data_IF_628662030417
#
_entry.id   IF_628662030417
#
_cell.length_a   1.000
_cell.length_b   1.000
_cell.length_c   1.000
_cell.angle_alpha   90.00
_cell.angle_beta   90.00
_cell.angle_gamma   90.00
#
_symmetry.space_group_name_H-M   'P 1'
#
loop_
_entity.id
_entity.type
_entity.pdbx_description
1 polymer ?
#
# COMPACT_ATOMS: atom_id res chain seq x y z
N UNK A 1 20.19 -27.96 -19.21
CA UNK A 1 19.77 -28.76 -18.41
C UNK A 1 19.38 -28.23 -16.51
N UNK A 2 20.21 -28.00 -15.95
CA UNK A 2 20.72 -27.37 -14.78
C UNK A 2 19.84 -25.72 -14.33
N UNK A 3 19.54 -25.09 -15.43
CA UNK A 3 18.99 -23.85 -15.14
C UNK A 3 17.21 -23.99 -15.33
N UNK A 4 16.99 -24.63 -16.25
CA UNK A 4 15.40 -25.31 -16.27
C UNK A 4 14.49 -25.63 -15.01
N UNK A 5 15.66 -26.75 -13.69
CA UNK A 5 15.65 -27.18 -12.95
C UNK A 5 15.25 -26.27 -11.61
N UNK A 6 16.30 -24.95 -11.76
CA UNK A 6 16.28 -23.66 -10.77
C UNK A 6 15.10 -23.03 -10.61
N UNK A 7 14.46 -22.86 -12.20
CA UNK A 7 13.21 -22.06 -12.28
C UNK A 7 11.89 -22.73 -12.02
N UNK A 8 12.24 -24.08 -12.61
CA UNK A 8 11.05 -25.44 -12.50
C UNK A 8 10.81 -25.30 -10.94
N UNK A 9 11.46 -25.93 -9.81
CA UNK A 9 11.32 -26.09 -8.88
C UNK A 9 10.56 -25.14 -8.37
N UNK A 10 11.02 -23.97 -7.38
CA UNK A 10 10.56 -22.59 -7.02
C UNK A 10 8.69 -22.32 -7.57
N UNK A 11 8.59 -22.52 -9.04
CA UNK A 11 7.29 -22.22 -9.71
C UNK A 11 6.66 -23.39 -9.60
N UNK A 12 6.74 -24.68 -9.54
CA UNK A 12 6.05 -26.32 -8.79
C UNK A 12 5.98 -26.01 -7.00
N UNK A 13 6.82 -25.63 -6.51
CA UNK A 13 6.42 -25.02 -4.81
C UNK A 13 5.71 -24.04 -4.91
N UNK A 14 5.39 -23.16 -5.83
CA UNK A 14 4.40 -22.19 -5.72
C UNK A 14 3.75 -22.69 -5.95
N UNK A 15 3.34 -23.12 -7.10
CA UNK A 15 2.06 -24.53 -7.64
C UNK A 15 1.30 -25.31 -5.97
N UNK A 16 2.70 -26.07 -5.68
CA UNK A 16 1.77 -26.70 -4.59
C UNK A 16 1.69 -25.87 -3.51
N UNK A 17 2.44 -25.15 -2.99
CA UNK A 17 1.54 -24.24 -1.74
C UNK A 17 0.41 -23.36 -2.53
N UNK A 18 -0.30 -23.03 -3.59
CA UNK A 18 -1.17 -22.57 -3.95
C UNK A 18 -2.30 -24.01 -4.00
N UNK A 19 -1.92 -25.08 -4.42
CA UNK A 19 -3.09 -26.27 -4.52
C UNK A 19 -3.17 -26.52 -3.14
N UNK A 20 -2.42 -26.62 -1.81
CA UNK A 20 -1.86 -27.03 -0.58
C UNK A 20 -3.15 -25.80 0.28
N UNK A 21 -2.93 -24.83 -0.36
CA UNK A 21 -3.65 -23.48 -0.03
C UNK A 21 -5.41 -23.82 -0.33
N UNK A 22 -5.48 -24.43 -0.92
CA UNK A 22 -6.87 -24.64 -1.96
C UNK A 22 -7.66 -25.99 -0.88
N UNK A 23 -6.87 -26.42 -0.07
CA UNK A 23 -7.59 -27.60 0.99
C UNK A 23 -7.55 -27.31 2.18
N UNK A 24 -7.27 -25.49 2.78
CA UNK A 24 -8.09 -24.81 3.38
C UNK A 24 -9.50 -24.45 3.52
N UNK A 25 -10.41 -24.74 4.45
CA UNK A 25 -11.45 -23.99 4.50
C UNK A 25 -12.01 -22.37 4.35
N UNK A 26 -10.86 -21.75 4.61
CA UNK A 26 -10.57 -19.98 4.29
C UNK A 26 -10.48 -20.10 2.72
N UNK A 27 -11.40 -18.93 2.87
CA UNK A 27 -11.56 -18.24 1.23
C UNK A 27 -10.44 -17.18 0.74
N UNK A 28 -9.96 -17.54 -0.63
CA UNK A 28 -8.51 -16.90 -1.40
C UNK A 28 -8.97 -16.13 -2.53
N UNK A 29 -9.13 -14.84 -2.36
CA UNK A 29 -8.57 -14.08 -3.78
C UNK A 29 -7.95 -13.66 -4.18
N UNK A 30 -7.87 -14.07 -5.21
CA UNK A 30 -6.37 -13.58 -6.22
C UNK A 30 -6.77 -12.41 -7.26
N UNK A 31 -6.21 -10.90 -7.69
CA UNK A 31 -6.84 -10.00 -7.96
C UNK A 31 -5.69 -9.03 -9.02
N UNK A 32 -5.69 -8.44 -9.55
CA UNK A 32 -4.90 -7.44 -10.55
C UNK A 32 -5.89 -6.26 -10.07
N UNK A 33 -4.62 -4.71 -10.13
CA UNK A 33 -5.50 -3.67 -10.42
C UNK A 33 -3.87 -2.62 -10.86
N UNK A 34 -4.97 -1.56 -11.25
CA UNK A 34 -4.03 -0.33 -12.27
C UNK A 34 -4.98 0.59 -11.78
N UNK A 35 -4.29 1.74 -12.08
CA UNK A 35 -4.45 3.09 -10.93
C UNK A 35 -3.50 4.18 -11.24
N UNK A 36 -4.14 5.42 -10.91
CA UNK A 36 -3.35 6.64 -11.02
C UNK A 36 -3.29 7.75 -9.41
N UNK A 37 -2.34 7.88 -9.32
CA UNK A 37 -2.25 8.87 -7.90
C UNK A 37 -1.28 9.87 -8.09
N UNK A 38 -0.78 10.46 -6.92
CA UNK A 38 -0.13 11.50 -6.80
C UNK A 38 1.03 10.99 -5.52
N UNK A 39 2.00 12.06 -5.63
CA UNK A 39 3.42 11.61 -5.15
C UNK A 39 3.60 12.95 -4.11
N UNK A 40 4.49 13.00 -3.29
CA UNK A 40 5.21 14.47 -2.50
C UNK A 40 6.15 13.91 -1.44
N UNK A 41 6.99 14.47 -0.94
CA UNK A 41 7.45 14.57 -0.03
C UNK A 41 7.57 14.97 1.39
N UNK A 42 7.97 15.24 2.19
CA UNK A 42 7.97 16.14 3.54
C UNK A 42 9.47 16.23 4.04
N UNK A 43 9.78 17.08 3.63
CA UNK A 43 11.27 17.47 4.09
C UNK A 43 11.73 17.73 5.10
N UNK A 44 12.67 17.95 5.72
CA UNK A 44 12.59 18.83 7.16
C UNK A 44 14.65 19.05 6.68
N UNK A 45 14.68 20.25 7.36
CA UNK A 45 13.53 21.34 7.19
C UNK A 45 12.93 21.41 5.81
N UNK A 46 11.69 22.18 6.24
CA UNK A 46 10.59 22.39 5.44
C UNK A 46 10.70 23.48 4.03
N UNK A 47 10.41 23.06 3.07
CA UNK A 47 10.79 23.37 1.66
C UNK A 47 10.31 23.69 0.99
N UNK A 48 9.64 24.54 -0.07
CA UNK A 48 8.60 24.43 -1.54
C UNK A 48 8.81 23.21 -2.15
N UNK A 49 7.26 22.41 -1.98
CA UNK A 49 7.62 21.31 -2.58
C UNK A 49 5.99 21.25 -3.04
N UNK A 50 5.92 20.88 -4.49
CA UNK A 50 4.46 20.38 -5.20
C UNK A 50 4.67 19.02 -5.25
N UNK A 51 3.34 18.63 -5.49
CA UNK A 51 2.82 16.85 -5.09
C UNK A 51 3.31 16.69 -6.99
N UNK A 52 3.81 15.60 -7.37
CA UNK A 52 3.41 15.24 -8.75
C UNK A 52 1.92 14.17 -9.19
N UNK A 53 1.70 14.86 -10.08
CA UNK A 53 0.45 14.32 -10.47
C UNK A 53 0.71 14.39 -12.49
N UNK A 54 0.25 13.28 -12.93
CA UNK A 54 -0.21 11.95 -12.19
C UNK A 54 1.12 10.98 -12.52
N UNK A 55 0.96 10.36 -11.53
CA UNK A 55 1.71 8.79 -11.40
C UNK A 55 1.02 7.54 -11.93
N UNK A 56 1.31 6.43 -12.22
CA UNK A 56 1.17 5.29 -12.80
C UNK A 56 1.25 4.19 -11.48
N UNK A 57 0.53 3.41 -11.11
CA UNK A 57 0.91 2.54 -10.14
C UNK A 57 -0.11 0.96 -10.81
N UNK A 58 0.20 -0.47 -10.55
CA UNK A 58 -0.26 -1.57 -10.88
C UNK A 58 0.51 -2.63 -10.40
N UNK A 59 -0.01 -3.48 -10.18
CA UNK A 59 0.09 -4.85 -9.49
C UNK A 59 -1.15 -5.91 -9.23
N UNK A 60 -0.84 -6.98 -8.51
CA UNK A 60 -1.55 -8.20 -7.94
C UNK A 60 -1.48 -7.88 -6.43
N UNK A 61 -2.81 -8.26 -6.80
CA UNK A 61 -3.33 -8.48 -4.70
C UNK A 61 -3.68 -9.74 -4.87
N UNK A 62 -2.82 -10.36 -3.55
CA UNK A 62 -3.40 -11.52 -3.14
C UNK A 62 -4.18 -11.73 -1.90
N UNK A 63 -5.26 -12.42 -1.35
CA UNK A 63 -6.18 -11.90 -0.32
C UNK A 63 -6.48 -13.64 0.41
N UNK A 64 -6.60 -13.26 1.77
CA UNK A 64 -6.79 -14.75 2.40
C UNK A 64 -8.47 -14.17 3.32
N UNK A 65 -9.23 -14.66 3.51
CA UNK A 65 -10.56 -14.34 4.45
C UNK A 65 -10.20 -15.35 5.48
N UNK A 66 -10.32 -15.05 6.47
CA UNK A 66 -10.32 -15.65 7.83
C UNK A 66 -11.87 -16.13 7.72
N UNK A 67 -12.30 -16.88 8.91
CA UNK A 67 -13.30 -17.47 8.73
C UNK A 67 -14.74 -16.77 9.86
N UNK A 68 -13.71 -15.86 10.82
CA UNK A 68 -14.98 -15.05 11.34
C UNK A 68 -15.33 -13.43 10.38
N UNK A 69 -16.33 -13.31 10.27
CA UNK A 69 -16.57 -12.14 9.66
C UNK A 69 -16.61 -10.45 10.12
N UNK A 70 -15.88 -10.78 11.39
CA UNK A 70 -15.49 -9.12 11.49
C UNK A 70 -13.88 -8.47 11.70
N UNK A 71 -13.12 -10.33 11.65
CA UNK A 71 -11.74 -9.89 11.62
C UNK A 71 -11.28 -9.39 10.28
N UNK A 72 -11.90 -9.80 9.07
CA UNK A 72 -11.46 -9.38 8.12
C UNK A 72 -10.71 -9.96 7.19
N UNK A 73 -9.95 -9.44 6.01
CA UNK A 73 -9.26 -10.43 5.35
C UNK A 73 -7.38 -9.93 5.68
N UNK A 74 -7.04 -10.53 5.32
CA UNK A 74 -5.39 -10.43 5.02
C UNK A 74 -4.83 -10.66 3.93
N UNK A 75 -3.69 -10.02 3.89
CA UNK A 75 -3.20 -10.13 2.33
C UNK A 75 -1.40 -9.63 2.03
N UNK A 76 -0.99 -10.07 0.61
CA UNK A 76 0.25 -9.11 0.21
C UNK A 76 -0.88 -8.49 -1.14
N UNK A 77 0.02 -7.41 -1.28
CA UNK A 77 -0.09 -6.91 -2.99
C UNK A 77 1.94 -6.61 -3.05
N UNK A 78 1.88 -7.35 -4.35
CA UNK A 78 3.07 -6.84 -5.13
C UNK A 78 2.29 -5.77 -6.00
N UNK A 79 3.12 -4.52 -5.77
CA UNK A 79 2.84 -3.47 -6.70
C UNK A 79 4.20 -2.68 -7.12
N UNK A 80 3.95 -2.44 -8.60
CA UNK A 80 5.10 -0.82 -9.48
C UNK A 80 4.26 0.08 -8.76
N UNK A 81 4.88 1.02 -8.19
CA UNK A 81 4.45 2.10 -7.70
C UNK A 81 5.42 3.21 -8.26
N UNK A 82 5.08 4.11 -9.17
CA UNK A 82 5.66 5.48 -9.28
C UNK A 82 5.44 6.33 -8.03
N UNK A 83 6.99 6.97 -7.82
CA UNK A 83 7.33 7.90 -6.46
C UNK A 83 7.82 9.45 -7.08
N UNK A 84 7.96 10.09 -6.42
CA UNK A 84 8.60 11.35 -6.49
C UNK A 84 8.09 13.11 -5.67
N UNK A 85 9.06 13.39 -6.05
CA UNK A 85 8.34 14.53 -5.56
C UNK A 85 8.99 16.16 -6.70
N UNK A 86 8.56 17.17 -6.43
CA UNK A 86 8.91 18.87 -7.01
C UNK A 86 9.19 19.53 -6.28
N UNK A 87 10.33 19.92 -6.14
CA UNK A 87 10.94 20.76 -6.08
C UNK A 87 11.48 22.01 -5.78
N UNK A 88 10.88 23.40 -5.30
CA UNK A 88 11.21 24.32 -6.22
C UNK A 88 13.22 24.72 -5.45
N UNK A 89 14.13 24.64 -6.47
CA UNK A 89 15.49 24.60 -5.87
C UNK A 89 15.90 26.19 -5.96
N UNK A 90 15.24 26.88 -7.01
CA UNK A 90 15.54 28.34 -7.29
C UNK A 90 14.10 29.00 -7.15
N UNK A 91 14.02 30.88 -7.01
CA UNK A 91 13.08 31.53 -6.91
C UNK A 91 13.46 32.56 -7.73
N UNK A 92 12.46 33.32 -8.77
CA UNK A 92 12.48 34.79 -9.27
C UNK A 92 11.90 35.75 -8.02
N UNK A 93 12.35 36.95 -7.75
CA UNK A 93 11.79 37.80 -6.91
C UNK A 93 10.82 38.68 -7.91
N UNK A 94 9.41 38.44 -8.05
CA UNK A 94 8.71 39.16 -8.79
C UNK A 94 8.23 40.91 -8.17
N UNK A 95 9.18 41.44 -6.64
CA UNK A 95 8.81 42.51 -6.17
C UNK A 95 7.98 41.91 -4.88
N UNK A 96 7.79 42.97 -4.52
CA UNK A 96 6.85 43.22 -2.95
C UNK A 96 5.64 43.49 -3.40
N UNK A 97 4.70 42.85 -2.74
CA UNK A 97 3.39 42.59 -2.58
C UNK A 97 2.85 43.79 -1.66
N UNK A 98 1.58 44.20 -2.00
CA UNK A 98 0.93 45.14 -1.58
C UNK A 98 1.27 45.65 -0.10
N UNK A 99 1.49 44.30 0.64
CA UNK A 99 1.41 43.80 1.71
C UNK A 99 2.87 43.95 2.42
N UNK A 100 3.49 44.40 1.14
CA UNK A 100 5.58 44.40 1.49
C UNK A 100 6.33 42.80 1.82
N UNK A 101 5.19 42.14 1.09
CA UNK A 101 5.91 40.78 0.95
C UNK A 101 6.08 40.31 -0.12
N UNK A 102 7.91 40.10 -0.05
CA UNK A 102 8.28 39.60 -1.61
C UNK A 102 7.92 38.67 -2.12
N UNK A 103 7.05 38.68 -3.67
CA UNK A 103 6.14 37.42 -4.18
C UNK A 103 7.57 36.87 -4.96
N UNK A 104 7.30 35.41 -4.84
CA UNK A 104 8.72 34.41 -5.14
C UNK A 104 7.79 33.80 -6.34
N UNK A 105 8.35 33.48 -7.56
CA UNK A 105 7.66 32.55 -8.65
C UNK A 105 9.19 31.38 -8.68
N UNK A 106 9.00 30.09 -7.96
CA UNK A 106 9.36 29.03 -7.61
C UNK A 106 9.95 28.57 -8.98
N UNK A 107 10.94 27.67 -9.40
CA UNK A 107 11.14 26.78 -10.14
C UNK A 107 11.68 25.41 -9.85
N UNK A 108 10.81 24.42 -10.61
CA UNK A 108 10.76 23.34 -9.75
C UNK A 108 11.31 22.47 -10.62
N UNK A 109 12.45 21.23 -9.70
CA UNK A 109 12.93 20.67 -10.06
C UNK A 109 11.96 19.36 -9.60
N UNK A 110 12.21 18.14 -10.58
CA UNK A 110 10.90 17.47 -10.67
C UNK A 110 11.68 16.09 -10.20
N UNK A 111 11.77 15.24 -9.60
CA UNK A 111 12.07 13.31 -9.85
C UNK A 111 10.97 12.44 -9.41
N UNK A 112 11.46 11.69 -10.32
CA UNK A 112 10.50 10.41 -10.48
C UNK A 112 10.91 9.05 -9.93
N UNK A 113 10.40 8.56 -9.51
CA UNK A 113 11.25 7.40 -8.92
C UNK A 113 10.31 6.03 -9.01
N UNK A 114 11.19 5.07 -9.44
CA UNK A 114 10.17 3.71 -10.00
C UNK A 114 10.70 2.93 -8.93
N UNK A 115 9.63 2.21 -8.21
CA UNK A 115 9.55 1.55 -6.58
C UNK A 115 8.71 0.35 -6.95
N UNK A 116 9.16 -0.67 -6.53
CA UNK A 116 8.39 -1.98 -6.62
C UNK A 116 7.90 -1.56 -4.36
N UNK A 117 6.74 -2.50 -4.41
CA UNK A 117 6.05 -1.83 -3.65
C UNK A 117 5.36 -2.99 -2.56
N UNK A 118 5.98 -3.57 -1.55
CA UNK A 118 5.07 -4.89 -0.97
C UNK A 118 4.44 -4.96 0.38
N UNK A 119 2.98 -4.00 0.29
CA UNK A 119 2.41 -3.87 1.25
C UNK A 119 1.86 -5.16 1.65
N UNK A 120 1.62 -5.49 3.34
CA UNK A 120 1.40 -6.48 4.03
C UNK A 120 -0.11 -5.69 4.08
N UNK A 121 -1.09 -6.00 3.93
CA UNK A 121 -2.17 -5.31 4.29
C UNK A 121 -3.29 -6.51 5.07
N UNK A 122 -3.80 -6.05 5.94
CA UNK A 122 -5.19 -5.95 7.16
C UNK A 122 -6.31 -5.02 6.18
N UNK A 123 -7.21 -5.81 6.09
CA UNK A 123 -8.77 -5.64 5.59
C UNK A 123 -10.10 -6.02 5.88
N UNK A 124 -10.31 -5.24 6.98
CA UNK A 124 -11.97 -5.47 7.63
C UNK A 124 -12.86 -4.83 6.55
N UNK A 125 -13.66 -5.60 6.39
CA UNK A 125 -14.82 -5.17 5.38
C UNK A 125 -15.98 -5.94 6.19
N UNK A 126 -17.64 -5.15 5.39
CA UNK A 126 -18.78 -5.50 5.32
C UNK A 126 -19.44 -5.68 4.18
N UNK A 127 -20.18 -6.36 4.12
CA UNK A 127 -21.29 -6.50 2.84
C UNK A 127 -22.35 -6.02 3.35
N UNK A 128 -23.13 -5.28 1.80
CA UNK A 128 -23.95 -4.36 2.25
C UNK A 128 -24.77 -5.27 0.51
N UNK A 129 -26.31 -4.44 0.67
CA UNK A 129 -26.94 -5.27 -0.43
C UNK A 129 -27.46 -6.34 -0.66
N UNK A 130 -27.45 -7.01 0.40
CA UNK A 130 -27.66 -8.63 -0.09
C UNK A 130 -26.33 -9.21 -0.59
N UNK A 131 -25.26 -9.09 0.00
CA UNK A 131 -24.25 -8.96 -0.89
C UNK A 131 -23.10 -9.03 -1.58
N UNK A 132 -24.48 -7.99 -2.87
CA UNK A 132 -23.53 -7.24 -3.62
C UNK A 132 -22.57 -6.20 -3.65
N UNK A 133 -22.43 -5.46 -2.97
CA UNK A 133 -21.39 -4.73 -2.39
C UNK A 133 -20.46 -5.03 -1.12
N UNK A 134 -19.67 -5.13 -1.53
CA UNK A 134 -18.34 -5.18 -0.17
C UNK A 134 -17.80 -3.97 0.01
N UNK A 135 -18.24 -3.03 1.03
CA UNK A 135 -17.22 -1.91 1.63
C UNK A 135 -15.84 -2.14 2.52
N UNK A 136 -15.19 -1.90 2.34
CA UNK A 136 -13.90 -2.14 3.17
C UNK A 136 -12.57 -1.21 3.33
N UNK A 137 -11.72 -1.00 4.48
CA UNK A 137 -10.91 -0.25 4.87
C UNK A 137 -9.41 -1.12 4.55
N UNK A 138 -8.26 -0.54 4.84
CA UNK A 138 -7.23 -1.07 4.69
C UNK A 138 -6.07 0.03 5.60
N UNK A 139 -5.49 -1.41 5.99
CA UNK A 139 -4.44 -0.96 6.84
C UNK A 139 -3.48 -1.57 6.57
N UNK A 140 -2.39 -1.23 5.76
CA UNK A 140 -1.13 -2.11 5.33
C UNK A 140 0.35 -1.30 6.27
N UNK A 141 1.28 -2.42 6.40
CA UNK A 141 2.79 -2.24 6.66
C UNK A 141 3.16 -2.69 4.93
N UNK A 142 4.11 -1.44 4.78
CA UNK A 142 4.80 -1.30 3.34
C UNK A 142 6.22 -1.20 3.45
N UNK A 143 6.58 -2.25 2.83
CA UNK A 143 8.23 -2.83 2.45
C UNK A 143 8.55 -2.05 1.14
N UNK A 144 9.34 -1.71 0.38
CA UNK A 144 9.57 -1.21 -0.90
C UNK A 144 11.14 -1.19 -1.26
N UNK A 145 11.46 -0.77 -2.87
CA UNK A 145 12.49 -1.14 -3.22
C UNK A 145 12.36 -0.02 -4.36
N UNK A 146 13.19 1.09 -4.18
CA UNK A 146 13.87 1.67 -5.50
C UNK A 146 14.45 1.49 -6.23
N UNK A 147 14.69 1.38 -7.68
CA UNK A 147 15.48 0.44 -8.44
C UNK A 147 15.79 1.56 -9.80
N UNK A 148 14.86 2.41 -9.88
CA UNK A 148 15.58 3.41 -11.06
C UNK A 148 14.86 4.92 -11.01
N UNK A 149 14.82 5.94 -11.56
CA UNK A 149 14.45 7.04 -11.91
C UNK A 149 14.82 7.91 -12.39
N UNK A 150 14.01 9.09 -12.73
CA UNK A 150 14.27 10.44 -13.64
C UNK A 150 14.06 11.44 -13.28
N UNK A 151 14.97 12.66 -13.74
CA UNK A 151 14.71 13.89 -13.15
C UNK A 151 15.34 14.92 -14.30
N UNK A 152 14.46 16.27 -13.78
CA UNK A 152 14.16 17.37 -14.85
C UNK A 152 13.83 18.51 -13.96
N UNK A 153 14.64 19.54 -14.80
CA UNK A 153 14.46 21.13 -14.34
C UNK A 153 13.77 22.03 -15.60
N UNK A 154 12.50 22.67 -14.63
CA UNK A 154 11.76 23.95 -15.58
C UNK A 154 12.69 24.26 -16.38
N UNK A 155 13.90 25.27 -15.56
CA UNK A 155 14.62 26.59 -16.41
C UNK A 155 15.16 25.59 -16.93
N UNK A 156 16.86 24.73 -16.53
CA UNK A 156 17.39 24.06 -17.28
C UNK A 156 17.15 23.11 -17.97
N UNK A 157 17.67 23.06 -19.39
CA UNK A 157 17.35 21.89 -19.97
C UNK A 157 18.20 20.97 -19.50
N UNK A 158 18.30 20.82 -18.39
CA UNK A 158 18.81 19.47 -17.60
C UNK A 158 17.67 18.65 -17.28
N UNK A 159 17.80 17.46 -18.34
CA UNK A 159 16.97 15.93 -17.96
C UNK A 159 17.65 14.83 -18.13
N UNK A 160 17.70 13.93 -17.17
CA UNK A 160 18.64 12.66 -17.56
C UNK A 160 17.94 11.49 -16.28
N UNK A 161 18.30 10.44 -16.75
CA UNK A 161 18.23 9.28 -15.51
C UNK A 161 18.82 9.26 -14.34
N UNK A 162 18.02 9.07 -13.51
CA UNK A 162 18.58 9.42 -11.91
C UNK A 162 19.33 8.05 -11.44
N UNK A 163 20.63 8.19 -11.74
CA UNK A 163 21.30 7.34 -10.96
C UNK A 163 22.00 6.95 -9.50
N UNK A 164 21.44 6.23 -8.81
CA UNK A 164 21.05 5.49 -7.72
C UNK A 164 22.69 5.65 -6.61
N UNK A 165 23.06 6.43 -5.89
CA UNK A 165 24.30 6.43 -5.51
C UNK A 165 24.21 5.37 -4.03
N UNK A 166 24.98 5.03 -3.93
CA UNK A 166 24.91 3.88 -2.14
C UNK A 166 25.27 5.19 -1.12
N UNK A 167 25.86 6.27 -1.65
CA UNK A 167 26.28 7.01 -0.44
C UNK A 167 25.44 8.27 0.07
N UNK A 168 24.80 7.97 -1.11
CA UNK A 168 23.36 9.17 -0.63
C UNK A 168 22.22 8.80 -0.68
N UNK A 169 21.78 7.38 -1.13
CA UNK A 169 20.53 7.09 -1.68
C UNK A 169 19.87 6.35 -0.69
N UNK A 170 18.45 5.94 -0.39
CA UNK A 170 17.73 4.78 0.44
C UNK A 170 17.09 4.35 -0.53
N UNK A 171 17.71 3.07 -0.87
CA UNK A 171 17.08 2.24 -2.09
C UNK A 171 15.69 1.32 -1.20
N UNK A 172 16.16 0.93 0.08
CA UNK A 172 15.05 0.34 0.59
C UNK A 172 14.37 0.91 1.45
N UNK A 173 13.03 1.15 1.61
CA UNK A 173 11.90 1.61 2.59
C UNK A 173 10.90 1.31 2.74
N UNK A 174 10.22 1.83 4.07
CA UNK A 174 9.35 0.96 5.10
C UNK A 174 8.18 2.17 5.10
N UNK A 175 7.14 2.18 5.62
CA UNK A 175 6.26 3.25 5.84
C UNK A 175 4.96 1.91 6.54
N UNK A 176 3.84 2.84 5.87
CA UNK A 176 2.47 2.52 6.32
C UNK A 176 1.80 2.52 5.16
N UNK A 177 0.84 1.91 5.04
CA UNK A 177 -0.52 2.38 4.54
C UNK A 177 -2.18 2.13 4.85
N UNK A 178 -2.86 3.23 4.69
CA UNK A 178 -3.97 3.47 5.01
C UNK A 178 -5.02 3.54 3.93
N UNK A 179 -6.18 3.18 3.68
CA UNK A 179 -7.00 3.04 2.64
C UNK A 179 -8.62 2.61 2.91
N UNK A 180 -9.36 2.39 1.70
CA UNK A 180 -10.26 2.06 1.77
C UNK A 180 -11.10 2.61 0.39
N UNK A 181 -12.00 1.67 0.28
CA UNK A 181 -12.98 1.16 -1.36
C UNK A 181 -14.44 0.23 -1.00
N UNK A 182 -14.62 -0.06 -1.96
CA UNK A 182 -15.49 -0.78 -2.63
C UNK A 182 -15.46 -1.55 -3.23
N UNK A 183 -16.23 -3.09 -3.42
CA UNK A 183 -16.09 -4.07 -3.95
C UNK A 183 -17.63 -4.27 -5.15
N UNK A 184 -18.11 -4.28 -5.75
CA UNK A 184 -18.99 -4.91 -6.21
C UNK A 184 -18.72 -6.36 -6.98
N UNK A 185 -19.84 -7.43 -6.37
CA UNK A 185 -19.55 -8.65 -6.71
C UNK A 185 -20.36 -9.29 -7.88
N UNK A 186 -20.02 -9.95 -8.52
CA UNK A 186 -20.39 -10.60 -9.72
C UNK A 186 -20.12 -12.50 -9.65
N UNK A 187 -20.72 -13.27 -8.59
CA UNK A 187 -20.42 -14.29 -8.32
C UNK A 187 -18.87 -14.38 -8.44
N UNK A 188 -18.14 -14.99 -9.07
CA UNK A 188 -16.75 -15.34 -8.57
C UNK A 188 -15.71 -14.32 -8.84
N UNK A 189 -16.10 -13.24 -9.34
CA UNK A 189 -15.65 -11.95 -9.57
C UNK A 189 -16.21 -11.04 -9.19
N UNK A 190 -15.19 -9.83 -8.89
CA UNK A 190 -15.21 -8.64 -7.99
C UNK A 190 -14.56 -7.92 -8.63
N UNK A 191 -15.36 -6.42 -8.51
CA UNK A 191 -14.67 -5.31 -9.57
C UNK A 191 -14.75 -3.72 -8.24
N UNK A 192 -13.97 -3.68 -8.11
CA UNK A 192 -13.55 -2.87 -7.22
C UNK A 192 -12.78 -1.48 -7.17
N UNK A 193 -13.10 -0.32 -6.24
CA UNK A 193 -12.86 0.93 -6.47
C UNK A 193 -11.43 0.66 -5.39
N UNK A 194 -10.32 1.30 -5.12
CA UNK A 194 -9.64 1.48 -4.03
C UNK A 194 -8.69 2.40 -3.87
N UNK A 195 -8.99 3.37 -2.82
CA UNK A 195 -7.86 4.59 -2.60
C UNK A 195 -7.12 4.15 -1.20
N UNK A 196 -5.62 4.37 -1.37
CA UNK A 196 -4.73 3.96 -0.78
C UNK A 196 -3.55 5.32 -0.62
N UNK A 197 -3.62 5.48 0.62
CA UNK A 197 -2.51 6.63 1.14
C UNK A 197 -1.08 5.68 1.44
N UNK A 198 0.17 6.05 1.03
CA UNK A 198 1.19 5.41 1.37
C UNK A 198 1.93 6.42 2.52
N UNK A 199 2.03 6.08 3.53
CA UNK A 199 3.00 7.12 4.43
C UNK A 199 4.45 6.79 4.44
N UNK A 200 5.13 7.54 3.74
CA UNK A 200 6.80 6.92 4.03
C UNK A 200 7.19 7.17 5.80
N UNK A 201 7.96 6.21 6.27
CA UNK A 201 9.01 6.79 7.50
C UNK A 201 10.51 6.77 6.77
N UNK A 202 11.12 6.01 5.83
CA UNK A 202 12.25 6.00 5.38
C UNK A 202 12.28 7.28 4.68
N UNK A 203 13.72 7.68 5.12
CA UNK A 203 14.07 8.69 4.18
C UNK A 203 14.21 8.48 2.99
N UNK A 204 14.35 8.56 1.40
CA UNK A 204 15.03 8.94 0.78
C UNK A 204 16.02 9.36 -0.06
N UNK A 205 16.88 9.87 0.70
CA UNK A 205 18.11 10.96 0.86
C UNK A 205 18.47 10.86 2.65
N UNK A 206 19.42 10.08 2.10
CA UNK A 206 20.25 9.95 3.29
C UNK A 206 20.88 11.29 4.36
N UNK A 207 20.41 11.53 5.48
CA UNK A 207 20.71 12.65 6.54
C UNK A 207 22.39 12.62 6.59
N UNK A 208 21.92 14.38 6.37
CA UNK A 208 23.93 14.79 5.86
C UNK A 208 24.59 15.08 6.86
N UNK A 209 23.27 15.10 8.55
CA UNK A 209 25.10 15.12 9.64
C UNK A 209 25.65 13.72 9.58
N UNK A 210 25.11 12.80 8.99
CA UNK A 210 25.64 11.27 9.19
C UNK A 210 26.73 10.25 7.80
N UNK A 211 26.10 11.08 6.26
CA UNK A 211 26.82 10.72 5.49
C UNK A 211 27.20 11.93 4.73
N UNK A 212 28.34 11.90 4.12
CA UNK A 212 29.09 12.62 3.31
C UNK A 212 28.16 13.24 2.60
N UNK A 213 28.36 14.82 2.03
CA UNK A 213 27.29 15.85 1.68
C UNK A 213 27.15 15.95 -0.10
N UNK A 214 26.77 16.44 -0.42
CA UNK A 214 26.48 16.66 -1.70
C UNK A 214 27.77 17.49 -2.77
N UNK A 215 28.49 17.96 -2.25
CA UNK A 215 29.58 18.77 -3.12
C UNK A 215 29.95 18.22 -4.24
N UNK A 216 30.03 16.66 -4.18
CA UNK A 216 30.52 16.08 -5.77
C UNK A 216 29.18 15.43 -6.50
N UNK A 217 28.38 16.09 -6.44
CA UNK A 217 26.88 15.56 -6.88
C UNK A 217 26.86 16.14 -7.87
N UNK A 218 26.52 15.65 -9.40
CA UNK A 218 25.96 16.47 -10.23
C UNK A 218 24.74 17.05 -10.74
N UNK A 219 23.86 17.88 -11.65
CA UNK A 219 22.73 18.38 -11.43
C UNK A 219 21.10 17.05 -11.36
N UNK A 220 21.43 15.89 -11.20
CA UNK A 220 20.83 15.07 -10.25
C UNK A 220 20.37 15.22 -9.19
N UNK A 221 21.04 15.95 -8.37
CA UNK A 221 20.65 16.53 -6.84
C UNK A 221 20.77 18.02 -6.68
N UNK A 222 19.47 18.12 -6.78
CA UNK A 222 19.04 19.99 -6.58
C UNK A 222 19.83 20.42 -5.11
N UNK A 223 19.64 19.59 -4.07
CA UNK A 223 20.12 19.81 -3.06
C UNK A 223 21.25 20.25 -2.55
N UNK A 224 21.76 21.87 -2.29
CA UNK A 224 23.00 22.36 -1.55
C UNK A 224 23.08 21.18 -0.46
N UNK A 225 22.60 21.08 0.12
CA UNK A 225 22.35 20.64 1.28
C UNK A 225 21.25 19.01 1.35
N UNK A 226 21.97 18.01 1.58
CA UNK A 226 20.59 16.91 1.76
C UNK A 226 19.39 16.99 3.27
N UNK A 227 18.16 17.07 3.13
CA UNK A 227 17.36 17.45 3.98
C UNK A 227 17.73 16.41 5.15
N UNK A 228 17.16 16.57 6.46
CA UNK A 228 17.89 15.65 7.54
C UNK A 228 16.52 14.25 7.61
N UNK A 229 15.31 14.79 7.41
CA UNK A 229 14.44 13.89 6.81
C UNK A 229 13.82 14.28 5.32
N UNK A 230 13.25 13.15 4.47
CA UNK A 230 12.82 13.21 3.43
C UNK A 230 11.89 11.64 3.25
N UNK A 231 10.96 11.29 3.62
CA UNK A 231 9.93 10.63 3.78
C UNK A 231 8.83 10.91 2.58
N UNK A 232 8.80 9.74 1.76
CA UNK A 232 8.08 10.04 0.15
C UNK A 232 6.69 9.96 0.70
N UNK A 233 5.40 10.33 0.17
CA UNK A 233 4.16 9.63 0.26
C UNK A 233 3.34 9.68 -0.82
N UNK A 234 2.31 8.99 -0.86
CA UNK A 234 1.78 8.68 -2.34
C UNK A 234 0.61 8.87 -2.36
N UNK A 235 -0.02 8.94 -2.84
CA UNK A 235 -1.65 8.94 -3.00
C UNK A 235 -2.30 8.48 -4.00
N UNK A 236 -2.72 7.22 -4.15
CA UNK A 236 -3.41 5.90 -5.47
C UNK A 236 -4.90 5.74 -5.47
N UNK A 237 -5.46 6.02 -6.50
CA UNK A 237 -6.88 5.83 -6.79
C UNK A 237 -6.45 4.40 -7.97
N UNK A 238 -6.78 3.45 -7.31
CA UNK A 238 -6.95 1.77 -8.40
C UNK A 238 -8.60 1.42 -8.80
N UNK A 239 -8.60 0.99 -9.75
CA UNK A 239 -9.36 0.11 -9.80
C UNK A 239 -8.96 -1.50 -9.77
N UNK A 240 -9.80 -2.67 -9.44
CA UNK A 240 -9.80 -3.75 -8.71
C UNK A 240 -10.46 -4.79 -9.66
N UNK A 241 -9.51 -5.70 -10.29
CA UNK A 241 -10.62 -6.92 -10.74
C UNK A 241 -10.13 -8.20 -9.95
N UNK A 242 -10.56 -8.79 -8.96
CA UNK A 242 -10.39 -9.92 -8.33
C UNK A 242 -10.97 -11.30 -8.80
N UNK A 243 -10.68 -12.43 -8.83
CA UNK A 243 -11.64 -13.92 -8.60
C UNK A 243 -11.45 -14.40 -7.30
N UNK A 244 -12.25 -14.87 -7.06
CA UNK A 244 -12.30 -16.06 -5.96
C UNK A 244 -12.46 -17.46 -6.59
N UNK A 245 -11.38 -18.13 -5.57
CA UNK A 245 -11.30 -19.40 -5.74
C UNK A 245 -12.73 -20.43 -5.50
N UNK A 246 -12.74 -20.18 -4.01
CA UNK A 246 -14.20 -21.13 -3.15
C UNK A 246 -15.55 -20.27 -3.71
N UNK A 247 -16.76 -21.20 -4.22
CA UNK A 247 -17.79 -21.03 -4.06
C UNK A 247 -18.83 -20.56 -3.25
N UNK A 248 -18.49 -21.87 -2.22
CA UNK A 248 -19.19 -22.20 -0.79
C UNK A 248 -18.86 -21.28 0.12
N UNK A 249 -18.21 -20.55 0.86
CA UNK A 249 -17.39 -20.18 1.64
C UNK A 249 -18.81 -18.70 2.37
N UNK A 250 -19.76 -18.19 1.19
CA UNK A 250 -20.32 -17.01 1.57
C UNK A 250 -21.82 -17.79 2.30
N UNK A 251 -22.07 -19.16 2.08
CA UNK A 251 -23.05 -19.85 2.51
C UNK A 251 -23.25 -20.08 4.13
N UNK A 252 -21.80 -20.30 4.68
CA UNK A 252 -21.69 -20.10 5.97
C UNK A 252 -21.59 -19.23 6.90
N UNK A 253 -21.46 -18.09 5.95
CA UNK A 253 -21.50 -16.98 7.02
C UNK A 253 -22.61 -16.26 7.92
N UNK A 254 -23.69 -16.96 7.05
CA UNK A 254 -24.82 -17.21 8.00
C UNK A 254 -25.04 -18.62 8.83
N UNK A 255 -24.11 -18.32 9.80
CA UNK A 255 -23.78 -19.58 11.39
C UNK A 255 -25.91 -19.32 11.61
N UNK A 256 -26.99 -19.83 11.25
CA UNK A 256 -27.93 -20.18 12.04
C UNK A 256 -27.88 -21.06 12.98
N UNK A 257 -27.69 -20.60 14.35
CA UNK A 257 -27.40 -21.66 15.39
C UNK A 257 -28.04 -23.08 15.40
N UNK A 258 -28.01 -23.94 14.73
CA UNK A 258 -28.98 -25.46 14.58
C UNK A 258 -29.55 -25.40 16.09
N UNK A 259 -30.71 -25.08 15.84
CA UNK A 259 -31.95 -25.47 16.56
C UNK A 259 -31.28 -26.45 17.95
N UNK A 260 -31.18 -27.27 18.22
CA UNK A 260 -30.06 -28.36 19.11
C UNK A 260 -29.39 -27.65 20.36
N UNK A 261 -28.38 -26.80 19.52
CA UNK A 261 -27.77 -25.66 20.65
C UNK A 261 -28.29 -24.92 21.69
N UNK A 262 -29.94 -24.70 21.26
CA UNK A 262 -30.55 -23.37 21.23
C UNK A 262 -31.71 -24.23 22.50
N UNK A 263 -31.74 -25.49 22.08
CA UNK A 263 -32.88 -26.25 23.56
C UNK A 263 -31.96 -26.50 24.46
N UNK A 264 -30.25 -27.08 24.42
CA UNK A 264 -29.57 -27.20 25.41
C UNK A 264 -29.07 -25.79 26.20
N UNK A 265 -29.16 -24.69 26.17
CA UNK A 265 -29.22 -23.28 26.40
C UNK A 265 -30.33 -23.19 27.28
N UNK A 266 -31.14 -23.56 26.86
CA UNK A 266 -32.75 -23.04 28.02
C UNK A 266 -33.18 -24.51 28.69
N UNK A 267 -32.18 -25.19 29.16
CA UNK A 267 -32.28 -26.46 29.51
C UNK A 267 -31.55 -26.61 31.25
N UNK A 268 -30.85 -25.65 31.31
CA UNK A 268 -29.90 -26.12 32.30
C UNK A 268 -30.07 -25.08 33.38
N UNK A 269 -31.12 -24.26 33.64
CA UNK A 269 -32.03 -23.67 35.06
C UNK A 269 -32.88 -24.37 36.10
N UNK A 270 -32.73 -25.69 36.21
CA UNK A 270 -34.06 -26.50 37.10
C UNK A 270 -33.49 -27.69 37.90
N UNK A 271 -31.90 -27.78 37.50
CA UNK A 271 -31.47 -29.29 38.86
C UNK A 271 -30.20 -28.79 39.43
N UNK A 272 -30.63 -27.88 40.75
CA UNK A 272 -30.13 -27.90 41.77
C UNK A 272 -31.05 -27.13 43.21
N UNK A 273 -32.18 -27.83 43.37
CA UNK A 273 -32.44 -27.04 44.79
C UNK A 273 -33.61 -28.55 44.92
N UNK A 274 -32.98 -29.60 45.33
CA UNK A 274 -33.77 -30.66 46.33
C UNK A 274 -32.71 -31.47 46.27
N UNK A 275 -32.77 -31.32 47.97
CA UNK A 275 -32.51 -33.13 48.43
C UNK A 275 -31.18 -32.60 49.63
N UNK A 276 -31.39 -31.94 50.61
CA UNK A 276 -30.88 -31.83 51.82
C UNK A 276 -31.75 -31.98 53.11
N UNK A 277 -32.67 -33.85 53.76
CA UNK A 277 -33.03 -34.03 54.84
C UNK A 277 -32.42 -35.81 54.26
N UNK A 278 -31.83 -36.05 55.07
CA UNK A 278 -31.84 -36.77 56.76
C UNK A 278 -31.00 -37.50 57.16
N UNK A 279 -29.96 -37.68 58.01
CA UNK A 279 -30.34 -38.67 59.45
C UNK A 279 -29.10 -37.48 59.89
#
# INVERSE_FOLDING_TARGET
>A
MKYLTKILLPLLTLLVVAVAASTASAQHTLGVFGGVGSASMRPYPKKEMKSIFPIINGGISWRYYSLPRYVGAVGVDIEYLGRGFQYGHTYTSLGLDENGVEQREYHFYKRNIKSIMVPIVWQPHVYLAKNRVRLYMEAALTFSYNFGGDYSYEIKSDAGDYDWRLERDNRWNYGLAGGGGFALLFGRYEVGFRARYYFGYADILKNSNKYYDNGIDGPENPFYYNPLKSPLDNMTFNITFAYRFNKEGFDEWFYKPKKEKRQKKNFNFSESSTGAKTR
#
